data_IF_615972254887
#
_entry.id   IF_615972254887
#
_cell.length_a   1.000
_cell.length_b   1.000
_cell.length_c   1.000
_cell.angle_alpha   90.00
_cell.angle_beta   90.00
_cell.angle_gamma   90.00
#
_symmetry.space_group_name_H-M   'P 1'
#
loop_
_entity.id
_entity.type
_entity.pdbx_description
1 polymer ?
#
# COMPACT_ATOMS: atom_id res chain seq x y z
N UNK A 1 -0.45 3.66 -16.21
CA UNK A 1 0.56 2.58 -15.83
C UNK A 1 1.58 2.25 -17.05
N UNK A 2 2.24 2.77 -17.82
CA UNK A 2 3.02 1.96 -18.60
C UNK A 2 4.07 1.50 -18.49
N UNK A 3 4.23 -0.04 -18.74
CA UNK A 3 5.49 -0.54 -18.46
C UNK A 3 7.15 -0.48 -18.38
N UNK A 4 6.87 1.23 -18.82
CA UNK A 4 8.16 1.83 -19.15
C UNK A 4 8.88 2.72 -17.63
N UNK A 5 8.33 2.38 -16.50
CA UNK A 5 9.12 3.36 -15.72
C UNK A 5 9.27 1.92 -14.67
N UNK A 6 9.36 1.00 -14.54
CA UNK A 6 9.57 -0.46 -13.53
C UNK A 6 10.88 -0.96 -14.20
N UNK A 7 11.98 -0.71 -15.20
CA UNK A 7 13.11 -1.02 -15.01
C UNK A 7 14.58 -0.38 -14.30
N UNK A 8 15.42 -0.87 -13.99
CA UNK A 8 16.71 -0.42 -13.43
C UNK A 8 16.84 0.38 -14.44
N UNK A 9 17.78 1.72 -14.72
CA UNK A 9 18.07 2.48 -15.67
C UNK A 9 19.47 1.95 -15.64
N UNK A 10 20.29 2.58 -16.86
CA UNK A 10 21.55 2.28 -17.43
C UNK A 10 22.75 2.30 -16.12
N UNK A 11 22.53 3.85 -15.51
CA UNK A 11 23.04 3.95 -14.42
C UNK A 11 23.08 2.87 -13.08
N UNK A 12 21.93 2.50 -12.75
CA UNK A 12 21.79 1.92 -11.84
C UNK A 12 22.26 0.14 -12.44
N UNK A 13 21.76 0.00 -13.26
CA UNK A 13 22.37 -1.25 -13.80
C UNK A 13 24.18 -1.30 -13.82
N UNK A 14 24.73 -0.18 -14.53
CA UNK A 14 26.42 -0.09 -14.15
C UNK A 14 26.72 0.06 -12.68
N UNK A 15 25.75 0.50 -11.81
CA UNK A 15 25.94 0.23 -10.79
C UNK A 15 25.78 -1.27 -10.37
N UNK A 16 24.58 -1.74 -10.29
CA UNK A 16 24.81 -3.21 -9.58
C UNK A 16 26.24 -3.91 -10.64
N UNK A 17 26.66 -4.12 -11.66
CA UNK A 17 27.58 -4.72 -12.29
C UNK A 17 29.10 -4.10 -11.32
N UNK A 18 29.28 -2.93 -11.12
CA UNK A 18 30.24 -2.94 -10.70
C UNK A 18 30.60 -3.42 -8.80
N UNK A 19 29.08 -3.08 -8.44
CA UNK A 19 29.31 -3.54 -6.76
C UNK A 19 29.48 -5.19 -6.86
N UNK A 20 29.09 -6.05 -7.93
CA UNK A 20 29.33 -7.14 -8.23
C UNK A 20 30.68 -7.27 -8.98
N UNK A 21 31.48 -6.46 -9.31
CA UNK A 21 32.50 -6.59 -9.68
C UNK A 21 33.73 -6.54 -7.93
N UNK A 22 33.41 -5.68 -7.52
CA UNK A 22 33.70 -4.90 -6.09
C UNK A 22 34.05 -6.16 -5.31
N UNK A 23 32.67 -7.11 -5.44
CA UNK A 23 33.27 -7.90 -4.57
C UNK A 23 33.82 -9.51 -4.68
N UNK A 24 34.56 -9.58 -6.26
CA UNK A 24 35.08 -10.54 -6.61
C UNK A 24 36.84 -9.82 -7.45
N UNK A 25 37.16 -8.97 -6.81
CA UNK A 25 38.48 -8.21 -7.40
C UNK A 25 39.39 -9.13 -8.04
N UNK A 26 39.35 -8.37 -9.12
CA UNK A 26 40.67 -9.55 -10.03
C UNK A 26 39.99 -10.57 -10.95
N UNK A 27 38.79 -10.66 -10.90
CA UNK A 27 38.20 -11.82 -11.87
C UNK A 27 37.21 -11.17 -12.65
N UNK A 28 37.42 -11.06 -14.05
CA UNK A 28 36.13 -10.54 -14.97
C UNK A 28 35.01 -11.83 -14.56
N UNK A 29 33.74 -11.75 -14.11
CA UNK A 29 32.57 -11.51 -13.80
C UNK A 29 32.37 -12.26 -15.18
N UNK A 30 31.85 -13.70 -15.19
CA UNK A 30 30.81 -14.04 -16.23
C UNK A 30 29.79 -13.34 -16.90
N UNK A 31 29.22 -13.48 -17.58
CA UNK A 31 27.76 -13.09 -18.31
C UNK A 31 27.00 -13.34 -17.15
N UNK A 32 26.59 -14.96 -16.45
CA UNK A 32 25.58 -15.14 -16.02
C UNK A 32 26.01 -14.45 -14.21
N UNK A 33 26.98 -14.19 -13.61
CA UNK A 33 27.03 -13.09 -12.80
C UNK A 33 26.47 -12.08 -12.74
N UNK A 34 27.23 -11.54 -13.94
CA UNK A 34 26.15 -9.98 -14.25
C UNK A 34 24.62 -9.88 -14.38
N UNK A 35 24.01 -10.97 -15.12
CA UNK A 35 22.62 -11.13 -15.06
C UNK A 35 21.84 -11.06 -13.80
N UNK A 36 22.88 -12.06 -12.83
CA UNK A 36 22.48 -12.22 -11.21
C UNK A 36 22.64 -11.06 -10.59
N UNK A 37 23.38 -9.90 -10.54
CA UNK A 37 23.75 -8.79 -9.92
C UNK A 37 22.40 -7.91 -10.94
N UNK A 38 21.97 -7.83 -11.39
CA UNK A 38 21.14 -6.98 -12.05
C UNK A 38 19.68 -7.47 -12.05
N UNK A 39 19.47 -8.74 -11.34
CA UNK A 39 18.40 -9.34 -11.52
C UNK A 39 17.69 -9.00 -10.14
N UNK A 40 19.22 -9.23 -8.95
CA UNK A 40 19.01 -8.98 -7.28
C UNK A 40 18.97 -7.50 -7.46
N UNK A 41 19.20 -6.44 -8.23
CA UNK A 41 19.25 -5.18 -8.11
C UNK A 41 17.75 -4.59 -8.58
N UNK A 42 17.20 -5.27 -9.07
CA UNK A 42 15.73 -4.90 -9.76
C UNK A 42 14.76 -5.43 -8.59
N UNK A 43 14.95 -6.97 -8.51
CA UNK A 43 14.51 -7.45 -7.08
C UNK A 43 14.28 -6.35 -5.56
N UNK A 44 15.56 -5.88 -5.54
CA UNK A 44 15.20 -5.08 -4.81
C UNK A 44 14.59 -3.75 -4.34
N UNK A 45 15.20 -3.40 -5.72
CA UNK A 45 13.90 -1.75 -6.34
C UNK A 45 12.62 -2.20 -6.23
N UNK A 46 11.79 -3.29 -6.72
CA UNK A 46 10.82 -3.86 -6.43
C UNK A 46 9.91 -3.93 -5.32
N UNK A 47 11.22 -4.36 -4.52
CA UNK A 47 10.84 -4.60 -2.88
C UNK A 47 10.72 -3.27 -2.06
N UNK A 48 11.32 -2.78 -2.17
CA UNK A 48 11.42 -0.96 -1.23
C UNK A 48 10.22 -0.26 -1.72
N UNK A 49 10.01 -0.95 -3.65
CA UNK A 49 8.70 0.32 -3.55
C UNK A 49 7.58 0.03 -3.30
N UNK A 50 7.09 -1.58 -3.68
CA UNK A 50 5.84 -2.07 -2.47
C UNK A 50 5.62 -2.15 -1.00
N UNK A 51 7.12 -1.60 -0.67
CA UNK A 51 6.72 -1.79 0.96
C UNK A 51 6.61 0.31 1.25
N UNK A 52 7.21 1.05 0.63
CA UNK A 52 7.04 2.18 0.27
C UNK A 52 4.98 2.51 0.09
N UNK A 53 4.46 1.96 -0.71
CA UNK A 53 3.36 2.05 -1.60
C UNK A 53 2.57 1.19 0.18
N UNK A 54 2.87 0.08 0.34
CA UNK A 54 1.80 -0.19 1.62
C UNK A 54 2.28 0.93 2.93
N UNK A 55 3.39 1.41 3.02
CA UNK A 55 3.49 2.14 4.17
C UNK A 55 2.36 3.78 4.14
N UNK A 56 1.99 3.89 2.80
CA UNK A 56 1.18 5.30 1.97
C UNK A 56 0.07 4.50 2.62
N UNK A 57 -0.50 3.46 1.89
CA UNK A 57 -1.89 2.94 2.31
C UNK A 57 -2.07 2.71 3.81
N UNK A 58 -0.95 2.50 4.53
CA UNK A 58 -1.36 2.18 5.73
C UNK A 58 -1.82 3.33 6.64
N UNK A 59 -0.89 4.37 6.73
CA UNK A 59 -1.11 5.81 6.79
C UNK A 59 -2.80 6.34 6.68
N UNK A 60 -3.00 6.06 5.46
CA UNK A 60 -4.25 6.27 5.35
C UNK A 60 -5.27 5.65 6.03
N UNK A 61 -5.13 4.26 5.78
CA UNK A 61 -5.56 3.82 7.49
C UNK A 61 -5.82 3.53 8.63
N UNK A 62 -4.55 3.93 8.81
CA UNK A 62 -4.80 4.36 10.41
C UNK A 62 -5.13 5.91 10.65
N UNK A 63 -5.53 6.78 9.66
CA UNK A 63 -6.15 8.04 10.03
C UNK A 63 -7.39 8.03 9.52
N UNK A 64 -7.97 6.85 9.26
CA UNK A 64 -9.82 6.83 9.46
C UNK A 64 -10.20 6.20 10.52
N UNK A 65 -10.78 7.50 10.96
CA UNK A 65 -11.81 7.06 12.57
C UNK A 65 -12.98 6.35 12.31
N UNK A 66 -12.71 5.19 12.04
CA UNK A 66 -13.76 4.18 11.60
C UNK A 66 -14.76 3.77 12.44
N UNK A 67 -14.06 4.14 13.66
CA UNK A 67 -14.90 3.91 15.16
C UNK A 67 -15.64 4.51 15.59
N UNK A 68 -15.21 6.34 15.16
CA UNK A 68 -16.01 7.42 15.34
C UNK A 68 -17.58 7.41 14.23
N UNK A 69 -17.27 6.74 12.97
CA UNK A 69 -18.31 6.80 11.76
C UNK A 69 -19.26 5.91 12.64
N UNK A 70 -18.70 4.67 12.75
CA UNK A 70 -19.72 2.86 13.63
C UNK A 70 -20.34 3.75 14.26
N UNK A 71 -19.84 5.02 15.55
CA UNK A 71 -20.30 5.58 16.67
C UNK A 71 -21.47 5.88 16.11
N UNK A 72 -21.53 7.08 15.35
CA UNK A 72 -22.45 7.99 14.40
C UNK A 72 -23.39 7.18 14.12
N UNK A 73 -22.94 6.63 13.14
CA UNK A 73 -24.02 5.19 12.17
C UNK A 73 -24.95 5.08 13.56
N UNK A 74 -24.87 4.38 14.79
CA UNK A 74 -25.54 3.70 15.75
C UNK A 74 -26.35 4.59 16.72
N UNK A 75 -25.68 6.31 16.85
CA UNK A 75 -26.33 7.19 17.32
C UNK A 75 -27.51 7.24 16.27
N UNK A 76 -27.82 7.40 15.10
CA UNK A 76 -28.44 7.64 14.26
C UNK A 76 -29.76 6.88 14.09
N UNK A 77 -29.31 5.59 13.79
CA UNK A 77 -30.22 4.23 14.25
C UNK A 77 -31.31 4.44 15.76
N UNK A 78 -30.40 4.74 16.53
CA UNK A 78 -31.66 4.88 17.98
C UNK A 78 -32.15 6.00 17.52
N UNK A 79 -31.77 7.18 17.19
CA UNK A 79 -32.63 8.58 17.03
C UNK A 79 -33.53 7.97 16.03
N UNK A 80 -33.36 7.70 14.85
CA UNK A 80 -34.65 6.86 13.64
C UNK A 80 -35.81 5.76 14.41
N UNK A 81 -35.11 4.79 15.48
CA UNK A 81 -36.19 3.93 16.19
C UNK A 81 -36.81 4.54 16.96
N UNK A 82 -36.77 6.01 17.73
CA UNK A 82 -37.08 6.58 18.62
C UNK A 82 -38.27 7.20 18.17
N UNK A 83 -37.97 7.52 16.93
CA UNK A 83 -38.95 8.68 16.07
C UNK A 83 -39.82 7.75 15.53
N UNK A 84 -39.85 6.77 14.95
CA UNK A 84 -40.60 5.45 14.45
C UNK A 84 -41.64 5.12 15.67
N UNK A 85 -40.93 4.99 16.82
CA UNK A 85 -42.33 4.48 17.80
C UNK A 85 -42.93 5.63 18.37
N UNK A 86 -42.30 6.59 18.31
CA UNK A 86 -43.43 8.09 18.93
C UNK A 86 -44.21 8.04 17.75
N UNK A 87 -43.87 8.17 16.57
CA UNK A 87 -44.66 8.09 15.81
C UNK A 87 -46.05 7.09 15.40
N UNK A 88 -45.83 6.13 15.81
CA UNK A 88 -46.73 5.11 16.05
C UNK A 88 -47.39 5.01 17.07
N UNK A 89 -46.55 5.56 18.30
CA UNK A 89 -47.85 5.73 19.22
C UNK A 89 -48.61 6.93 19.09
N UNK A 90 -48.29 8.21 18.41
CA UNK A 90 -49.18 9.43 18.00
C UNK A 90 -50.25 8.57 17.23
N UNK A 91 -50.05 7.89 16.26
CA UNK A 91 -51.37 7.41 15.78
C UNK A 91 -52.10 6.40 16.24
N UNK A 92 -51.05 5.60 16.89
CA UNK A 92 -52.89 5.15 18.25
C UNK A 92 -53.52 5.63 18.83
N UNK A 93 -52.70 7.15 19.54
CA UNK A 93 -53.98 7.89 20.43
C UNK A 93 -54.54 8.89 19.67
N UNK A 94 -54.37 8.78 18.48
CA UNK A 94 -55.31 9.88 17.63
C UNK A 94 -56.27 8.90 16.59
N UNK A 95 -56.27 7.81 17.38
CA UNK A 95 -57.86 7.12 16.59
C UNK A 95 -58.46 5.95 17.59
#
# INVERSE_FOLDING_TARGET
MTASEMLLTPEEIKQAVEDAHKRKPGKILAASEIYEAIAQAQYDKDTKEAVMKIEEKMKILKSLDTKGLVAKLREYEDALEKAMTAEADFKVQNH
#
